data_IF_272316605178
#
_entry.id   IF_272316605178
#
_cell.length_a   1.000
_cell.length_b   1.000
_cell.length_c   1.000
_cell.angle_alpha   90.00
_cell.angle_beta   90.00
_cell.angle_gamma   90.00
#
_symmetry.space_group_name_H-M   'P 1'
#
loop_
_entity.id
_entity.type
_entity.pdbx_description
1 polymer ?
#
# COMPACT_ATOMS: atom_id res chain seq x y z
N UNK A 1 -14.42 18.13 9.84
CA UNK A 1 -13.52 18.35 8.97
C UNK A 1 -12.26 18.05 9.80
N UNK A 2 -11.65 17.43 9.18
CA UNK A 2 -10.02 16.67 9.87
C UNK A 2 -8.84 17.87 8.50
N UNK A 3 -8.04 18.26 9.63
CA UNK A 3 -7.24 19.52 9.09
C UNK A 3 -6.30 19.10 7.80
N UNK A 4 -6.41 19.75 7.04
CA UNK A 4 -5.53 19.53 5.31
C UNK A 4 -4.54 19.99 5.74
N UNK A 5 -3.32 18.90 5.85
CA UNK A 5 -1.91 19.25 5.90
C UNK A 5 -1.73 20.62 5.21
N UNK A 6 -1.27 21.57 6.48
CA UNK A 6 -0.43 22.59 5.85
C UNK A 6 0.94 22.63 5.03
N UNK A 7 1.33 22.75 4.53
CA UNK A 7 3.14 22.76 3.64
C UNK A 7 3.77 22.87 5.24
N UNK A 8 3.63 23.98 5.71
CA UNK A 8 4.26 24.01 6.83
C UNK A 8 4.60 22.55 7.77
N UNK A 9 3.36 22.44 8.20
CA UNK A 9 3.21 20.58 8.88
C UNK A 9 4.44 19.84 7.87
N UNK A 10 4.18 19.38 6.46
CA UNK A 10 4.70 18.50 5.89
C UNK A 10 6.54 19.08 6.06
N UNK A 11 6.52 20.81 5.67
CA UNK A 11 8.13 20.91 5.93
C UNK A 11 8.89 20.61 7.13
N UNK A 12 7.78 20.74 8.44
CA UNK A 12 8.44 19.94 9.66
C UNK A 12 8.65 19.03 10.08
N UNK A 13 7.53 17.72 9.94
CA UNK A 13 7.83 16.79 10.11
C UNK A 13 8.18 15.86 9.21
N UNK A 14 8.27 15.81 8.02
CA UNK A 14 9.45 14.83 6.99
C UNK A 14 10.69 15.04 7.13
N UNK A 15 11.42 15.91 7.58
CA UNK A 15 12.48 16.35 7.72
C UNK A 15 13.03 15.12 9.22
N UNK A 16 12.33 15.40 10.03
CA UNK A 16 12.40 14.53 11.51
C UNK A 16 12.12 13.19 11.32
N UNK A 17 10.75 12.83 10.39
CA UNK A 17 10.68 11.05 10.19
C UNK A 17 12.22 10.47 9.37
N UNK A 18 12.56 11.54 8.55
CA UNK A 18 13.66 11.23 7.97
C UNK A 18 14.89 11.00 8.90
N UNK A 19 14.91 10.90 9.92
CA UNK A 19 15.62 10.84 11.16
C UNK A 19 15.27 9.78 11.58
N UNK A 20 14.33 9.48 11.76
CA UNK A 20 14.12 8.48 12.68
C UNK A 20 12.94 8.47 13.64
N UNK A 21 12.68 9.93 13.69
CA UNK A 21 11.93 10.58 15.13
C UNK A 21 10.16 9.64 15.04
N UNK A 22 10.10 8.87 16.36
CA UNK A 22 8.82 8.62 16.88
C UNK A 22 7.66 9.18 16.44
N UNK A 23 7.74 10.52 17.08
CA UNK A 23 6.94 11.38 17.28
C UNK A 23 6.27 12.07 16.19
N UNK A 24 7.30 12.11 15.04
CA UNK A 24 7.02 12.82 13.49
C UNK A 24 6.29 11.83 12.78
N UNK A 25 6.59 10.17 13.05
CA UNK A 25 6.07 9.40 12.68
C UNK A 25 4.13 8.91 13.07
N UNK A 26 4.51 9.30 14.26
CA UNK A 26 2.95 9.49 14.89
C UNK A 26 2.01 10.40 14.46
N UNK A 27 2.65 11.82 13.94
CA UNK A 27 1.92 12.71 14.11
C UNK A 27 1.43 12.53 12.55
N UNK A 28 2.26 12.07 11.36
CA UNK A 28 1.82 11.64 10.22
C UNK A 28 1.11 10.85 10.66
N UNK A 29 1.12 9.45 11.11
CA UNK A 29 0.35 8.56 11.46
C UNK A 29 -1.39 9.52 11.37
N UNK A 30 -1.70 10.03 12.43
CA UNK A 30 -2.76 10.60 13.22
C UNK A 30 -3.28 11.47 11.88
N UNK A 31 -2.64 12.32 11.34
CA UNK A 31 -3.37 12.96 9.93
C UNK A 31 -3.92 12.52 9.18
N UNK A 32 -3.01 11.11 8.74
CA UNK A 32 -3.45 10.07 7.68
C UNK A 32 -4.13 9.02 7.39
N UNK A 33 -4.11 8.42 8.57
CA UNK A 33 -4.80 6.90 9.07
C UNK A 33 -6.26 6.80 8.71
N UNK A 34 -6.98 7.49 8.95
CA UNK A 34 -8.76 7.49 8.68
C UNK A 34 -8.69 7.62 7.39
N UNK A 35 -8.27 8.50 6.60
CA UNK A 35 -8.06 9.27 4.86
C UNK A 35 -7.75 8.04 4.04
N UNK A 36 -6.59 7.01 4.59
CA UNK A 36 -6.33 6.20 3.61
C UNK A 36 -7.00 4.78 4.18
N UNK A 37 -7.41 4.35 5.18
CA UNK A 37 -8.05 3.83 5.41
C UNK A 37 -10.00 3.88 4.65
N UNK A 38 -10.36 5.06 5.13
CA UNK A 38 -11.22 5.07 4.11
C UNK A 38 -11.10 5.08 2.52
N UNK A 39 -9.86 5.19 1.65
CA UNK A 39 -9.64 5.18 0.56
C UNK A 39 -9.42 4.33 0.40
N UNK A 40 -9.05 3.06 0.81
CA UNK A 40 -8.67 1.76 0.92
C UNK A 40 -9.72 0.71 1.06
N UNK A 41 -11.01 1.71 2.27
CA UNK A 41 -12.04 0.36 2.05
C UNK A 41 -13.28 0.96 1.01
N UNK A 42 -12.90 1.91 0.32
CA UNK A 42 -13.73 2.10 -0.47
C UNK A 42 -13.35 1.04 -1.99
N UNK A 43 -12.22 0.75 -1.69
CA UNK A 43 -11.21 0.15 -3.03
C UNK A 43 -11.78 -1.57 -3.03
N UNK A 44 -11.34 -1.34 -1.95
CA UNK A 44 -11.50 -3.26 -1.29
C UNK A 44 -12.42 -3.62 -1.09
N UNK A 45 -13.15 -3.19 -0.40
CA UNK A 45 -14.72 -3.47 0.41
C UNK A 45 -14.81 -4.46 1.49
N UNK A 46 -13.27 -4.57 1.72
CA UNK A 46 -13.27 -5.41 2.94
C UNK A 46 -12.69 -4.43 3.99
N UNK A 47 -12.93 -4.06 5.07
CA UNK A 47 -12.46 -3.35 6.48
C UNK A 47 -11.12 -4.11 6.59
N UNK A 48 -11.47 -5.72 7.14
CA UNK A 48 -9.59 -6.11 7.51
C UNK A 48 -9.04 -5.91 6.57
N UNK A 49 -9.27 -5.86 5.56
CA UNK A 49 -8.09 -5.90 4.35
C UNK A 49 -7.46 -4.43 4.02
N UNK A 50 -8.48 -3.58 4.12
CA UNK A 50 -8.65 -2.36 4.64
C UNK A 50 -7.67 -1.80 5.59
N UNK A 51 -8.30 -2.01 6.83
CA UNK A 51 -7.06 -1.87 7.76
C UNK A 51 -5.46 -2.62 8.26
N UNK A 52 -5.45 -3.62 7.33
CA UNK A 52 -4.39 -4.37 6.96
C UNK A 52 -3.29 -3.35 6.26
N UNK A 53 -3.63 -2.96 5.77
CA UNK A 53 -3.04 -2.32 4.09
C UNK A 53 -3.01 -0.79 4.63
N UNK A 54 -3.64 -0.34 5.17
CA UNK A 54 -3.60 1.31 6.35
C UNK A 54 -2.32 0.89 6.90
N UNK A 55 -2.05 0.08 7.67
CA UNK A 55 -0.23 -0.26 8.31
C UNK A 55 0.34 -0.33 7.31
N UNK A 56 0.37 -0.76 6.61
CA UNK A 56 1.17 -1.21 5.62
C UNK A 56 1.78 0.31 4.80
N UNK A 57 0.76 0.67 4.56
CA UNK A 57 1.23 1.86 4.49
C UNK A 57 2.39 2.90 5.10
N UNK A 58 1.91 2.97 5.98
CA UNK A 58 2.91 3.57 7.01
C UNK A 58 4.02 2.76 7.10
N UNK A 59 4.12 1.44 7.17
CA UNK A 59 5.71 0.79 7.15
C UNK A 59 6.26 1.06 5.90
N UNK A 60 5.61 0.88 4.44
CA UNK A 60 6.78 1.28 3.42
C UNK A 60 7.12 2.87 3.44
N UNK A 61 5.85 3.42 3.85
CA UNK A 61 6.37 5.30 4.65
C UNK A 61 7.56 4.87 4.82
N UNK A 62 7.71 4.82 6.42
CA UNK A 62 8.94 4.71 7.04
C UNK A 62 9.73 4.37 6.02
N UNK A 63 10.01 3.10 5.72
CA UNK A 63 11.08 2.42 4.83
C UNK A 63 11.42 3.18 3.60
N UNK A 64 10.80 3.95 2.89
CA UNK A 64 11.25 4.83 1.93
C UNK A 64 11.27 6.13 1.73
N UNK A 65 10.97 7.26 3.84
CA UNK A 65 10.51 8.39 3.33
C UNK A 65 12.49 8.93 3.49
N UNK A 66 13.12 8.24 4.16
CA UNK A 66 14.24 8.19 4.44
C UNK A 66 14.96 9.10 3.01
N UNK A 67 14.99 8.29 1.61
CA UNK A 67 15.25 8.82 0.18
C UNK A 67 14.33 9.66 -0.33
N UNK A 68 12.63 9.96 0.34
CA UNK A 68 11.81 10.95 -0.31
C UNK A 68 12.32 12.02 -0.50
N UNK A 69 12.35 12.64 -1.66
CA UNK A 69 12.69 14.30 -2.03
C UNK A 69 11.37 15.14 -1.58
N UNK A 70 11.42 16.30 -0.55
CA UNK A 70 10.29 16.89 -0.32
C UNK A 70 10.94 18.05 -1.25
N UNK A 71 9.59 18.26 -2.42
CA UNK A 71 9.80 19.57 -2.68
C UNK A 71 9.35 21.11 -2.16
N UNK A 72 9.82 22.31 -2.04
CA UNK A 72 9.54 23.17 -1.45
C UNK A 72 8.02 23.87 -1.76
N UNK A 73 8.03 23.46 -3.07
CA UNK A 73 6.83 23.57 -3.87
C UNK A 73 5.94 22.78 -4.11
N UNK A 74 4.81 23.38 -2.91
CA UNK A 74 3.32 22.12 -2.41
C UNK A 74 3.61 21.22 -1.82
N UNK A 75 4.43 21.35 -1.13
CA UNK A 75 5.26 20.00 -0.19
C UNK A 75 3.87 19.10 0.17
N UNK A 76 2.69 19.41 0.91
CA UNK A 76 1.73 18.92 1.18
C UNK A 76 1.02 17.83 -0.09
N UNK A 77 0.66 18.82 -0.98
CA UNK A 77 0.58 17.80 -2.22
C UNK A 77 1.10 16.99 -3.08
N UNK A 78 2.52 17.04 -2.72
CA UNK A 78 3.60 15.99 -3.19
C UNK A 78 3.38 15.17 -2.23
N UNK A 79 3.86 15.09 -1.41
CA UNK A 79 3.65 14.10 0.19
C UNK A 79 2.73 13.18 0.00
N UNK A 80 1.20 13.75 -0.04
CA UNK A 80 0.34 13.29 -0.04
C UNK A 80 -0.15 12.56 -1.52
N UNK A 81 0.41 12.72 -2.48
CA UNK A 81 0.55 11.57 -3.72
C UNK A 81 1.36 10.85 -3.35
N UNK A 82 2.31 10.89 -2.84
CA UNK A 82 3.90 9.50 -2.87
C UNK A 82 2.72 8.84 -1.65
N UNK A 83 2.44 8.85 -0.70
CA UNK A 83 1.48 8.45 0.19
C UNK A 83 0.42 7.75 -0.31
N UNK A 84 -0.85 8.06 -1.35
CA UNK A 84 -1.34 7.40 -2.27
C UNK A 84 -0.83 6.85 -3.21
N UNK A 85 0.06 6.88 -3.72
CA UNK A 85 0.59 5.92 -4.50
C UNK A 85 1.31 4.58 -3.93
N UNK A 86 1.44 4.73 -2.44
CA UNK A 86 1.87 3.97 -2.47
C UNK A 86 0.69 2.30 -1.74
N UNK A 87 -0.28 3.03 -1.05
CA UNK A 87 -1.56 2.74 -0.96
C UNK A 87 -2.02 1.97 -2.51
N UNK A 88 -1.98 2.81 -3.50
CA UNK A 88 -2.28 2.26 -4.88
C UNK A 88 -1.98 1.17 -5.39
N UNK A 89 -0.66 1.34 -5.16
CA UNK A 89 0.11 -0.11 -5.15
C UNK A 89 -0.28 -0.93 -4.41
N UNK A 90 -0.50 -1.22 -3.31
CA UNK A 90 -0.95 -1.81 -2.51
C UNK A 90 -1.99 -2.63 -2.73
N UNK A 91 -3.34 -2.22 -3.16
CA UNK A 91 -4.55 -2.18 -3.96
C UNK A 91 -4.31 -2.69 -5.04
N UNK A 92 -3.58 -2.72 -6.00
CA UNK A 92 -3.16 -3.14 -6.76
C UNK A 92 -2.03 -4.91 -6.77
N UNK A 93 -1.67 -4.72 -5.71
CA UNK A 93 -1.15 -6.18 -5.67
C UNK A 93 -1.67 -6.98 -4.71
N UNK A 94 -3.07 -6.62 -3.81
CA UNK A 94 -4.13 -7.29 -3.33
C UNK A 94 -4.56 -8.19 -3.86
N UNK A 95 -4.97 -7.51 -5.18
CA UNK A 95 -6.13 -7.66 -6.27
C UNK A 95 -5.37 -8.71 -7.10
N UNK A 96 -4.19 -8.78 -7.53
CA UNK A 96 -3.37 -9.31 -8.40
C UNK A 96 -2.42 -10.87 -7.23
N UNK A 97 -2.85 -10.86 -6.16
CA UNK A 97 -2.19 -11.73 -4.98
C UNK A 97 -3.73 -12.61 -4.88
N UNK A 98 -5.15 -12.36 -5.00
CA UNK A 98 -6.01 -12.91 -4.80
C UNK A 98 -6.22 -13.30 -6.14
N UNK A 99 -6.55 -12.79 -7.36
CA UNK A 99 -6.39 -13.58 -8.92
C UNK A 99 -5.85 -14.71 -8.80
N UNK A 100 -4.22 -14.69 -8.45
CA UNK A 100 -3.73 -15.89 -8.48
C UNK A 100 -3.68 -17.00 -8.13
N UNK A 101 -4.83 -16.53 -6.64
CA UNK A 101 -5.10 -17.69 -5.45
C UNK A 101 -6.00 -18.59 -6.34
N UNK A 102 -7.25 -17.42 -6.90
CA UNK A 102 -8.40 -18.26 -7.62
C UNK A 102 -7.83 -19.40 -8.63
N UNK A 103 -6.52 -18.67 -9.40
CA UNK A 103 -6.34 -19.59 -10.63
C UNK A 103 -5.51 -20.77 -9.70
N UNK A 104 -5.98 -21.79 -8.80
CA UNK A 104 -5.82 -22.85 -8.51
C UNK A 104 -6.26 -23.85 -9.65
N UNK A 105 -4.78 -24.34 -10.21
CA UNK A 105 -4.78 -25.37 -11.72
C UNK A 105 -5.92 -26.16 -12.04
N UNK A 106 -6.82 -26.40 -12.80
CA UNK A 106 -7.83 -27.48 -13.01
C UNK A 106 -6.51 -29.07 -12.86
N UNK A 107 -7.04 -29.88 -12.15
CA UNK A 107 -6.29 -31.11 -11.89
C UNK A 107 -6.23 -31.92 -13.52
N UNK A 108 -7.43 -31.45 -14.31
CA UNK A 108 -7.34 -32.44 -15.60
C UNK A 108 -6.45 -32.22 -16.78
N UNK A 109 -5.06 -31.90 -16.18
CA UNK A 109 -4.04 -32.17 -16.74
C UNK A 109 -3.29 -33.30 -16.68
N UNK A 110 -3.44 -33.92 -15.61
CA UNK A 110 -2.85 -35.16 -15.39
C UNK A 110 -3.76 -36.36 -16.49
N UNK A 111 -3.31 -36.16 -17.27
CA UNK A 111 -4.46 -37.37 -18.19
C UNK A 111 -3.70 -39.05 -17.85
N UNK A 112 -4.38 -39.83 -17.23
CA UNK A 112 -3.37 -40.94 -17.52
C UNK A 112 -2.84 -41.38 -18.61
N UNK A 113 -1.78 -41.67 -18.80
CA UNK A 113 -1.03 -41.84 -19.75
C UNK A 113 -0.81 -44.21 -19.69
N UNK A 114 -2.52 -44.32 -19.86
CA UNK A 114 -2.66 -45.54 -20.36
C UNK A 114 -3.06 -45.85 -21.61
N UNK A 115 -2.63 -45.66 -23.10
CA UNK A 115 -3.12 -46.15 -24.27
C UNK A 115 -1.82 -47.43 -24.00
N UNK A 116 -2.58 -48.36 -24.45
CA UNK A 116 -1.73 -49.28 -25.21
C UNK A 116 -0.71 -48.87 -25.76
N UNK A 117 0.63 -49.38 -26.01
CA UNK A 117 1.95 -49.31 -26.81
C UNK A 117 1.35 -49.48 -28.08
N UNK A 118 1.57 -48.87 -29.30
CA UNK A 118 1.38 -48.72 -30.83
C UNK A 118 2.44 -49.88 -31.28
N UNK A 119 3.52 -49.85 -30.64
CA UNK A 119 4.58 -50.90 -30.83
C UNK A 119 4.80 -52.04 -30.15
N UNK A 120 4.01 -53.07 -29.69
CA UNK A 120 3.67 -54.47 -29.51
C UNK A 120 3.01 -55.05 -30.76
#
# INVERSE_FOLDING_TARGET
MQPRLTDEQILALVPRCQRGEPAAVEAIYDLYSDRLYRYLLTRLGDPDAAADLTTEVFVRMIQHIASFRLSRKDPANVFSGWLYRIAANLVTDYYRSSKWQQVELPDELAAPVNGPDPYQ
#
